data_IF_812811292779
#
_entry.id   IF_812811292779
#
_cell.length_a   1.000
_cell.length_b   1.000
_cell.length_c   1.000
_cell.angle_alpha   90.00
_cell.angle_beta   90.00
_cell.angle_gamma   90.00
#
_symmetry.space_group_name_H-M   'P 1'
#
loop_
_entity.id
_entity.type
_entity.pdbx_description
1 polymer ?
#
# COMPACT_ATOMS: atom_id res chain seq x y z
N UNK A 1 -16.39 -16.26 19.68
CA UNK A 1 -15.98 -15.08 19.50
C UNK A 1 -14.94 -14.34 19.27
N UNK A 2 -14.27 -14.12 18.63
CA UNK A 2 -12.88 -13.21 18.83
C UNK A 2 -13.03 -11.88 19.13
N UNK A 3 -12.01 -11.27 20.50
CA UNK A 3 -12.40 -9.79 20.23
C UNK A 3 -10.67 -9.18 19.87
N UNK A 4 -11.18 -8.29 19.57
CA UNK A 4 -9.74 -7.48 19.22
C UNK A 4 -9.56 -6.56 19.63
N UNK A 5 -8.32 -6.21 20.22
CA UNK A 5 -7.36 -5.06 20.98
C UNK A 5 -7.06 -4.02 19.43
N UNK A 6 -7.73 -2.91 19.42
CA UNK A 6 -7.47 -2.11 18.41
C UNK A 6 -6.34 -0.81 19.04
N UNK A 7 -6.20 -1.31 20.58
CA UNK A 7 -5.32 0.21 21.36
C UNK A 7 -4.34 0.77 20.88
N UNK A 8 -3.44 0.19 20.11
CA UNK A 8 -2.40 0.47 19.33
C UNK A 8 -2.46 0.71 17.96
N UNK A 9 -3.25 0.28 17.18
CA UNK A 9 -3.55 0.55 16.04
C UNK A 9 -4.65 1.85 15.87
N UNK A 10 -5.32 2.37 17.08
CA UNK A 10 -6.22 3.24 16.97
C UNK A 10 -5.36 4.83 17.06
N UNK A 11 -4.32 4.41 18.44
CA UNK A 11 -3.22 5.24 18.15
C UNK A 11 -2.37 5.66 17.98
N UNK A 12 -2.06 4.64 16.70
CA UNK A 12 -0.84 4.75 15.59
C UNK A 12 -2.07 5.78 14.51
N UNK A 13 -3.10 5.71 13.81
CA UNK A 13 -4.00 5.47 12.83
C UNK A 13 -4.28 7.25 13.48
N UNK A 14 -4.62 7.78 14.65
CA UNK A 14 -4.08 9.23 14.98
C UNK A 14 -3.45 9.68 14.84
N UNK A 15 -2.00 9.31 15.26
CA UNK A 15 -0.49 9.53 15.20
C UNK A 15 -0.52 9.99 13.50
N UNK A 16 -1.14 9.59 12.62
CA UNK A 16 -0.95 9.09 11.17
C UNK A 16 -1.79 10.27 10.86
N UNK A 17 -2.57 10.61 11.18
CA UNK A 17 -3.48 12.33 10.52
C UNK A 17 -4.85 11.46 10.43
N UNK A 18 -5.20 10.72 10.61
CA UNK A 18 -6.23 9.29 10.81
C UNK A 18 -6.32 8.59 8.99
N UNK A 19 -5.78 8.13 8.72
CA UNK A 19 -5.68 7.79 7.17
C UNK A 19 -6.91 6.64 6.63
N UNK A 20 -6.75 5.76 5.32
CA UNK A 20 -7.63 5.39 5.43
C UNK A 20 -7.58 3.67 5.92
N UNK A 21 -8.77 3.12 6.35
CA UNK A 21 -8.37 1.98 6.71
C UNK A 21 -8.92 1.15 6.24
N UNK A 22 -9.22 -0.54 6.16
CA UNK A 22 -9.55 -1.46 5.96
C UNK A 22 -10.40 -2.58 7.37
N UNK A 23 -11.30 -3.04 7.21
CA UNK A 23 -11.40 -4.01 8.38
C UNK A 23 -11.98 -5.86 7.54
N UNK A 24 -11.43 -6.97 8.05
CA UNK A 24 -11.88 -8.02 7.86
C UNK A 24 -13.33 -8.53 8.66
N UNK A 25 -14.31 -9.10 8.38
CA UNK A 25 -15.05 -9.66 9.00
C UNK A 25 -14.55 -11.56 9.37
N UNK A 26 -14.30 -11.74 10.24
CA UNK A 26 -14.31 -13.27 10.37
C UNK A 26 -15.57 -13.88 10.31
N UNK A 27 -16.26 -13.50 10.18
CA UNK A 27 -17.80 -14.17 9.69
C UNK A 27 -17.86 -14.52 8.45
N UNK A 28 -17.11 -13.50 7.80
CA UNK A 28 -17.30 -13.26 6.00
C UNK A 28 -15.57 -13.18 5.72
N UNK A 29 -14.86 -14.43 5.82
CA UNK A 29 -13.50 -14.36 5.63
C UNK A 29 -13.01 -14.43 3.58
N UNK A 30 -13.95 -14.85 2.80
CA UNK A 30 -14.12 -15.30 1.62
C UNK A 30 -14.25 -13.76 1.01
N UNK A 31 -15.16 -12.68 1.77
CA UNK A 31 -14.68 -11.18 0.81
C UNK A 31 -13.27 -10.32 0.72
N UNK A 32 -12.28 -10.69 1.82
CA UNK A 32 -11.23 -10.07 2.00
C UNK A 32 -11.08 -8.83 2.82
N UNK A 33 -10.32 -8.14 2.58
CA UNK A 33 -10.07 -7.15 3.34
C UNK A 33 -11.04 -5.66 2.79
N UNK A 34 -12.44 -5.34 3.28
CA UNK A 34 -12.84 -3.95 2.80
C UNK A 34 -12.49 -2.81 3.72
N UNK A 35 -12.86 -2.01 2.45
CA UNK A 35 -12.36 0.07 2.87
C UNK A 35 -13.64 0.29 3.68
N UNK A 36 -13.10 1.01 4.90
CA UNK A 36 -13.96 1.68 5.69
C UNK A 36 -14.58 2.87 5.08
N UNK A 37 -15.94 2.51 4.33
CA UNK A 37 -16.55 3.91 3.92
C UNK A 37 -16.84 5.13 4.72
N UNK A 38 -17.09 4.55 5.70
CA UNK A 38 -17.56 6.07 6.56
C UNK A 38 -15.87 6.58 7.60
N UNK A 39 -16.15 7.69 7.40
CA UNK A 39 -15.00 9.03 8.43
C UNK A 39 -15.37 8.39 9.77
N UNK A 40 -16.55 7.89 10.11
CA UNK A 40 -17.32 8.07 11.62
C UNK A 40 -15.57 7.12 12.07
N UNK A 41 -15.33 7.88 13.46
CA UNK A 41 -14.22 6.61 14.14
C UNK A 41 -14.31 5.54 15.29
N UNK A 42 -15.45 5.13 14.52
CA UNK A 42 -16.19 4.38 14.95
C UNK A 42 -14.81 2.72 14.75
N UNK A 43 -14.86 1.73 16.01
CA UNK A 43 -13.97 0.83 15.77
C UNK A 43 -14.94 -0.91 16.36
N UNK A 44 -15.26 -1.71 15.88
CA UNK A 44 -16.08 -2.58 15.98
C UNK A 44 -14.73 -3.78 16.41
N UNK A 45 -15.56 -4.68 18.01
CA UNK A 45 -14.23 -4.95 18.56
C UNK A 45 -14.30 -6.82 17.95
N UNK A 46 -15.03 -6.86 17.10
CA UNK A 46 -15.33 -8.00 16.48
C UNK A 46 -15.09 -8.25 14.76
N UNK A 47 -14.59 -7.12 14.57
CA UNK A 47 -13.94 -6.97 13.03
C UNK A 47 -12.21 -6.83 13.31
N UNK A 48 -11.49 -7.01 12.62
CA UNK A 48 -10.30 -6.57 12.58
C UNK A 48 -9.95 -5.88 11.61
N UNK A 49 -9.24 -4.80 11.83
CA UNK A 49 -8.53 -4.17 11.20
C UNK A 49 -7.23 -3.55 10.91
N UNK A 50 -6.77 -2.84 9.75
CA UNK A 50 -5.06 -2.40 9.14
C UNK A 50 -5.61 -1.54 8.49
N UNK A 51 -4.23 -0.86 8.69
CA UNK A 51 -3.64 1.01 7.99
C UNK A 51 -4.32 0.17 6.60
N UNK A 52 -4.84 0.72 5.54
CA UNK A 52 -4.31 1.22 4.15
C UNK A 52 -3.10 2.00 3.72
N UNK A 53 -2.11 1.37 3.28
CA UNK A 53 -0.47 1.78 3.10
C UNK A 53 -0.31 1.60 1.96
N UNK A 54 0.38 2.11 0.73
CA UNK A 54 0.91 2.20 -0.04
C UNK A 54 2.06 1.01 -0.44
N UNK A 55 2.63 0.54 -1.30
CA UNK A 55 4.19 0.15 -1.63
C UNK A 55 4.88 0.94 -0.73
N UNK A 56 6.17 0.59 -0.04
CA UNK A 56 7.06 1.41 0.41
C UNK A 56 8.14 0.62 0.01
N UNK A 57 9.26 1.49 -0.54
CA UNK A 57 10.99 0.78 -0.31
C UNK A 57 11.80 2.51 0.20
N UNK A 58 13.19 2.02 0.84
CA UNK A 58 13.48 2.96 0.86
C UNK A 58 14.67 3.46 -0.29
N UNK A 59 14.46 4.46 -1.02
CA UNK A 59 14.90 4.94 -2.05
C UNK A 59 16.44 5.22 -2.08
N UNK A 60 17.02 5.51 -0.73
CA UNK A 60 18.31 5.30 -0.83
C UNK A 60 19.33 4.32 -1.72
N UNK A 61 19.08 3.12 -1.79
CA UNK A 61 18.92 1.80 -2.04
C UNK A 61 18.56 1.81 -3.29
N UNK A 62 18.12 2.18 -3.62
CA UNK A 62 17.35 2.36 -5.05
C UNK A 62 18.20 2.96 -6.39
N UNK A 63 18.90 2.52 -7.18
CA UNK A 63 19.11 3.38 -8.63
C UNK A 63 18.50 4.98 -8.76
N UNK A 64 18.86 5.61 -8.88
CA UNK A 64 18.56 6.86 -9.23
C UNK A 64 17.90 7.20 -10.26
N UNK A 65 18.19 6.20 -11.58
CA UNK A 65 17.47 6.18 -12.45
C UNK A 65 15.84 5.42 -12.51
N UNK A 66 15.42 5.23 -11.19
CA UNK A 66 14.41 4.53 -11.01
C UNK A 66 12.98 5.91 -10.18
N UNK A 67 12.00 6.27 -10.99
CA UNK A 67 11.42 7.35 -10.46
C UNK A 67 9.91 6.86 -9.77
N UNK A 68 9.58 5.65 -10.03
CA UNK A 68 8.26 4.90 -9.37
C UNK A 68 8.30 3.60 -8.98
N UNK A 69 7.49 3.39 -8.39
CA UNK A 69 6.75 2.09 -7.61
C UNK A 69 5.90 1.60 -7.83
N UNK A 70 5.28 0.93 -8.18
CA UNK A 70 4.08 0.11 -8.28
C UNK A 70 3.77 -1.41 -8.14
N UNK A 71 2.37 -1.28 -7.33
CA UNK A 71 2.06 -2.99 -7.32
C UNK A 71 0.94 -3.01 -8.12
N UNK A 72 1.38 -4.76 -8.76
CA UNK A 72 -0.24 -5.39 -10.06
C UNK A 72 -0.70 -5.96 -8.86
N UNK A 73 -1.97 -6.28 -10.01
CA UNK A 73 -3.30 -6.91 -8.68
C UNK A 73 -2.80 -8.46 -7.99
N UNK A 74 -1.79 -8.94 -8.40
CA UNK A 74 -1.10 -10.52 -7.74
C UNK A 74 -0.23 -10.21 -6.27
N UNK A 75 0.41 -8.54 -6.58
CA UNK A 75 0.55 -8.18 -5.68
C UNK A 75 2.56 -7.83 -5.65
N UNK A 76 2.71 -8.28 -7.02
CA UNK A 76 4.08 -8.18 -7.17
C UNK A 76 4.11 -6.89 -7.52
N UNK A 77 5.66 -6.19 -7.37
CA UNK A 77 5.51 -4.76 -7.47
C UNK A 77 7.35 -4.79 -8.21
N UNK A 78 7.14 -3.74 -9.59
CA UNK A 78 8.17 -3.36 -10.09
C UNK A 78 8.41 -1.64 -9.81
N UNK A 79 9.55 -1.59 -10.04
CA UNK A 79 10.40 0.07 -10.20
C UNK A 79 10.41 0.47 -11.73
N UNK A 80 9.99 1.98 -11.72
CA UNK A 80 9.80 2.25 -13.30
C UNK A 80 10.64 3.29 -13.16
N UNK A 81 11.34 3.74 -14.48
CA UNK A 81 11.80 5.18 -14.55
C UNK A 81 11.26 5.87 -14.82
N UNK A 82 10.04 5.86 -15.73
CA UNK A 82 9.21 6.81 -16.03
C UNK A 82 7.76 6.71 -15.48
N UNK A 83 6.67 7.15 -15.52
CA UNK A 83 5.58 7.08 -15.29
C UNK A 83 4.71 6.27 -15.87
N UNK A 84 4.45 4.69 -15.42
CA UNK A 84 3.23 3.81 -15.66
C UNK A 84 2.74 3.91 -16.02
N UNK A 85 2.25 3.42 -17.13
CA UNK A 85 0.73 3.68 -17.58
C UNK A 85 0.24 2.40 -17.02
N UNK A 86 -1.37 2.07 -16.68
CA UNK A 86 -2.18 1.24 -16.34
C UNK A 86 -2.89 0.34 -17.61
N UNK A 87 -2.64 -0.99 -17.71
CA UNK A 87 -3.42 -2.32 -18.38
C UNK A 87 -4.97 -2.63 -17.28
N UNK A 88 -5.36 -4.04 -17.76
CA UNK A 88 -6.12 -4.20 -17.03
C UNK A 88 -5.76 -5.33 -15.63
N UNK A 89 -5.00 -5.34 -15.92
CA UNK A 89 -4.25 -6.25 -14.33
C UNK A 89 -2.55 -5.56 -14.08
N UNK A 90 -2.34 -4.64 -14.77
CA UNK A 90 -0.43 -4.69 -14.03
C UNK A 90 -0.19 -3.21 -14.44
N UNK A 91 0.57 -2.59 -14.25
CA UNK A 91 1.18 -1.66 -14.41
C UNK A 91 1.96 -2.00 -15.23
N UNK A 92 2.23 -1.17 -16.77
CA UNK A 92 3.18 -1.34 -17.59
C UNK A 92 3.84 -0.15 -18.21
N UNK A 93 5.07 -0.28 -18.71
CA UNK A 93 6.26 0.62 -18.92
C UNK A 93 6.62 -0.11 -20.41
N UNK A 94 6.31 1.23 -21.31
CA UNK A 94 6.60 0.95 -23.23
C UNK A 94 8.26 0.31 -23.13
N UNK A 95 9.18 0.79 -22.31
CA UNK A 95 10.56 0.16 -22.79
C UNK A 95 11.12 -0.57 -22.10
N UNK A 96 9.83 -1.51 -21.31
CA UNK A 96 10.72 -2.89 -20.40
C UNK A 96 11.96 -2.33 -19.62
N UNK A 97 12.58 -1.19 -19.23
CA UNK A 97 13.39 -0.77 -18.37
C UNK A 97 12.36 -0.72 -16.94
N UNK A 98 11.80 -2.26 -16.25
CA UNK A 98 11.63 -2.03 -14.58
C UNK A 98 12.70 -2.91 -14.07
N UNK A 99 12.37 -3.03 -12.56
CA UNK A 99 13.22 -4.04 -11.77
C UNK A 99 12.20 -4.41 -11.10
N UNK A 100 11.72 -5.61 -10.66
CA UNK A 100 11.48 -6.27 -9.43
C UNK A 100 12.17 -5.52 -8.52
N UNK A 101 11.29 -5.35 -7.46
CA UNK A 101 11.57 -5.02 -6.07
C UNK A 101 11.36 -6.10 -5.22
N UNK A 102 10.91 -6.74 -4.97
CA UNK A 102 11.15 -8.24 -4.33
C UNK A 102 12.64 -8.45 -3.65
N UNK A 103 13.84 -8.23 -4.85
CA UNK A 103 14.83 -8.10 -4.49
C UNK A 103 15.72 -7.25 -3.09
N UNK A 104 14.74 -6.49 -3.09
CA UNK A 104 15.10 -5.33 -2.34
C UNK A 104 14.20 -5.58 -0.80
N UNK A 105 15.52 -5.60 0.36
CA UNK A 105 15.50 -6.07 1.64
C UNK A 105 14.32 -5.05 2.24
N UNK A 106 14.46 -3.75 1.86
CA UNK A 106 13.77 -2.67 2.39
C UNK A 106 12.32 -2.34 1.86
N UNK A 107 12.07 -3.03 0.88
CA UNK A 107 10.27 -3.34 0.79
C UNK A 107 9.75 -3.58 1.11
N UNK A 108 7.88 -3.43 1.49
CA UNK A 108 7.50 -3.41 1.97
C UNK A 108 6.17 -3.35 1.27
N UNK A 109 5.14 -4.43 1.04
CA UNK A 109 4.55 -4.60 0.12
C UNK A 109 2.59 -3.70 0.56
N UNK A 110 2.55 -3.18 0.03
CA UNK A 110 0.96 -2.00 0.29
C UNK A 110 -0.01 -3.26 0.88
N UNK A 111 -1.38 -2.27 0.91
CA UNK A 111 -2.57 -2.70 1.45
C UNK A 111 -3.70 -2.17 0.39
N UNK A 112 -3.31 -1.30 -0.25
CA UNK A 112 -3.87 -0.27 -0.90
C UNK A 112 -4.82 -1.75 -2.46
N UNK A 113 -5.50 -1.26 -3.01
CA UNK A 113 -6.33 -1.58 -4.49
C UNK A 113 -4.93 -1.40 -5.26
N UNK A 114 -4.15 -2.44 -6.02
CA UNK A 114 -3.26 -2.11 -7.06
C UNK A 114 -3.64 -0.54 -8.09
N UNK A 115 -4.71 -0.15 -8.09
CA UNK A 115 -4.66 0.90 -8.88
C UNK A 115 -4.68 2.13 -8.22
N UNK A 116 -3.99 1.83 -7.08
CA UNK A 116 -3.64 2.97 -6.33
C UNK A 116 -2.01 3.07 -5.92
N UNK A 117 -1.96 1.36 -6.17
CA UNK A 117 -0.49 1.52 -5.78
C UNK A 117 0.67 2.68 -6.04
N UNK A 118 0.70 3.05 -6.96
CA UNK A 118 1.49 4.17 -7.90
C UNK A 118 1.94 5.24 -6.77
N UNK A 119 3.34 4.81 -6.78
CA UNK A 119 4.40 5.90 -5.70
C UNK A 119 5.22 6.38 -6.39
N UNK A 120 5.60 7.63 -6.27
CA UNK A 120 6.35 8.39 -7.26
C UNK A 120 8.11 8.87 -6.15
N UNK A 121 8.82 8.35 -6.53
CA UNK A 121 10.19 9.00 -5.79
C UNK A 121 9.97 10.48 -5.20
N UNK A 122 10.20 10.44 -4.01
CA UNK A 122 10.10 11.64 -3.40
C UNK A 122 10.90 12.71 -3.78
N UNK A 123 10.84 13.90 -4.33
CA UNK A 123 11.92 14.89 -4.93
C UNK A 123 12.63 15.38 -3.81
N UNK A 124 13.54 15.54 -3.15
CA UNK A 124 14.41 16.68 -2.02
C UNK A 124 14.57 17.48 -2.71
N UNK A 125 13.88 18.62 -2.57
CA UNK A 125 14.61 19.95 -3.23
C UNK A 125 15.43 20.39 -1.80
N UNK A 126 16.92 20.72 -2.54
CA UNK A 126 18.21 20.85 -1.31
C UNK A 126 17.77 22.56 -1.75
N UNK A 127 17.35 23.12 -0.34
CA UNK A 127 17.75 24.54 -0.59
C UNK A 127 19.18 24.89 -0.38
#
# INVERSE_FOLDING_TARGET
MTIYDHTWLKAEWERMGKPERQYLDPDSPLLGWEDVVTHENTWFEDLEYRIKSKPYINWDHVSDKFNWIAEDDDGEACLYRGEPSRDNYSWFYQLFEFQDVGVHKSFTQGTCDWKDSLVMRPVVRRE
#
